data_IF_689983717364
#
_entry.id   IF_689983717364
#
_cell.length_a   1.000
_cell.length_b   1.000
_cell.length_c   1.000
_cell.angle_alpha   90.00
_cell.angle_beta   90.00
_cell.angle_gamma   90.00
#
_symmetry.space_group_name_H-M   'P 1'
#
loop_
_entity.id
_entity.type
_entity.pdbx_description
1 polymer ?
#
# COMPACT_ATOMS: atom_id res chain seq x y z
N UNK A 1 1.46 24.05 9.75
CA UNK A 1 1.43 22.69 8.33
C UNK A 1 0.08 22.81 7.92
N UNK A 2 -0.50 23.28 6.12
CA UNK A 2 -1.61 23.51 5.84
C UNK A 2 -1.69 22.29 4.85
N UNK A 3 -3.04 22.04 4.79
CA UNK A 3 -3.49 20.83 4.26
C UNK A 3 -4.51 21.39 2.66
N UNK A 4 -4.68 20.78 1.76
CA UNK A 4 -5.79 20.59 0.72
C UNK A 4 -5.89 19.54 0.16
N UNK A 5 -7.10 19.35 -0.25
CA UNK A 5 -7.47 18.08 -1.29
C UNK A 5 -6.77 18.28 -2.44
N UNK A 6 -6.42 17.82 -2.97
CA UNK A 6 -5.99 17.09 -4.44
C UNK A 6 -7.20 17.20 -5.69
N UNK A 7 -6.63 18.03 -6.53
CA UNK A 7 -7.49 17.29 -7.89
C UNK A 7 -6.79 17.00 -8.96
N UNK A 8 -7.58 16.88 -10.23
CA UNK A 8 -6.96 16.10 -11.26
C UNK A 8 -5.45 17.09 -11.72
N UNK A 9 -5.67 18.14 -11.65
CA UNK A 9 -4.15 19.20 -12.39
C UNK A 9 -3.08 19.00 -11.13
N UNK A 10 -3.45 18.28 -10.18
CA UNK A 10 -2.43 17.75 -9.22
C UNK A 10 -1.46 16.62 -9.39
N UNK A 11 -2.26 15.60 -10.65
CA UNK A 11 -1.89 14.29 -10.74
C UNK A 11 -0.40 14.30 -10.90
N UNK A 12 0.73 15.49 -12.01
CA UNK A 12 2.20 14.90 -12.13
C UNK A 12 2.98 15.19 -10.74
N UNK A 13 2.12 16.13 -9.47
CA UNK A 13 3.19 16.04 -8.67
C UNK A 13 2.81 14.51 -7.62
N UNK A 14 1.53 14.18 -7.40
CA UNK A 14 1.42 13.11 -7.00
C UNK A 14 1.72 11.94 -7.81
N UNK A 15 1.99 11.77 -9.11
CA UNK A 15 2.47 10.67 -9.41
C UNK A 15 4.08 9.93 -9.15
N UNK A 16 4.72 11.67 -9.36
CA UNK A 16 6.04 11.56 -8.54
C UNK A 16 5.92 10.99 -6.86
N UNK A 17 5.37 11.61 -6.85
CA UNK A 17 5.41 11.17 -4.62
C UNK A 17 5.35 9.68 -4.80
N UNK A 18 4.20 9.53 -5.58
CA UNK A 18 3.82 7.79 -5.66
C UNK A 18 4.99 6.81 -5.94
N UNK A 19 5.79 7.27 -7.08
CA UNK A 19 6.87 6.50 -7.81
C UNK A 19 8.08 6.33 -6.64
N UNK A 20 8.02 7.72 -5.74
CA UNK A 20 9.24 7.30 -4.64
C UNK A 20 8.91 6.62 -3.71
N UNK A 21 7.53 6.73 -2.97
CA UNK A 21 7.00 5.82 -2.57
C UNK A 21 7.48 4.03 -2.84
N UNK A 22 6.98 3.70 -3.60
CA UNK A 22 6.46 2.88 -4.31
C UNK A 22 8.56 2.30 -4.47
N UNK A 23 9.12 3.09 -4.61
CA UNK A 23 10.48 2.29 -4.75
C UNK A 23 11.22 2.50 -3.25
N UNK A 24 10.66 3.33 -2.29
CA UNK A 24 11.18 3.15 -0.97
C UNK A 24 10.97 1.97 0.01
N UNK A 25 9.69 1.39 -0.64
CA UNK A 25 8.98 0.34 0.06
C UNK A 25 9.39 -0.83 -0.73
N UNK A 26 10.35 -0.97 -1.70
CA UNK A 26 10.86 -1.81 -2.79
C UNK A 26 9.86 -2.78 -3.10
N UNK A 27 9.10 -2.24 -4.19
CA UNK A 27 7.41 -2.83 -4.30
C UNK A 27 7.63 -3.48 -5.71
N UNK A 28 7.05 -4.73 -5.62
CA UNK A 28 7.19 -4.97 -7.08
C UNK A 28 6.97 -4.03 -8.13
N UNK A 29 5.96 -3.12 -8.31
CA UNK A 29 6.04 -2.00 -9.34
C UNK A 29 6.88 -1.09 -9.55
N UNK A 30 7.72 -1.02 -8.74
CA UNK A 30 9.22 -0.52 -8.86
C UNK A 30 9.67 0.09 -10.11
N UNK A 31 9.70 -0.69 -11.14
CA UNK A 31 9.96 -0.36 -12.59
C UNK A 31 9.26 -0.10 -13.62
N UNK A 32 7.90 0.04 -13.24
CA UNK A 32 6.88 0.66 -13.62
C UNK A 32 7.39 2.17 -14.20
N UNK A 33 6.88 2.27 -15.54
CA UNK A 33 6.90 3.77 -16.40
C UNK A 33 6.43 4.63 -15.55
N UNK A 34 6.83 5.89 -15.90
CA UNK A 34 6.05 7.39 -15.17
C UNK A 34 4.90 7.63 -15.77
N UNK A 35 4.58 6.89 -16.76
CA UNK A 35 3.07 7.45 -17.58
C UNK A 35 2.07 6.07 -16.59
N UNK A 36 2.80 4.62 -16.04
CA UNK A 36 1.60 3.92 -15.33
C UNK A 36 1.61 4.50 -14.13
N UNK A 37 2.56 4.85 -13.50
CA UNK A 37 2.23 6.01 -12.00
C UNK A 37 1.18 7.21 -12.32
N UNK A 38 1.51 7.58 -13.47
CA UNK A 38 0.33 8.79 -13.85
C UNK A 38 -1.10 8.51 -14.21
N UNK A 39 -1.29 7.20 -14.66
CA UNK A 39 -2.41 6.67 -14.78
C UNK A 39 -2.97 5.78 -13.45
N UNK A 40 -1.72 5.45 -12.41
CA UNK A 40 -2.22 4.75 -11.68
C UNK A 40 -2.87 5.78 -9.97
N UNK A 41 -2.74 6.96 -10.34
CA UNK A 41 -2.93 8.12 -9.43
C UNK A 41 -4.19 8.92 -10.07
N UNK A 42 -4.47 8.83 -11.03
CA UNK A 42 -5.54 9.09 -12.19
C UNK A 42 -6.51 8.15 -11.57
N UNK A 43 -6.74 7.00 -11.82
CA UNK A 43 -7.55 5.98 -11.34
C UNK A 43 -7.67 6.14 -9.93
N UNK A 44 -6.88 6.43 -8.96
CA UNK A 44 -7.60 6.66 -7.70
C UNK A 44 -8.37 7.86 -7.58
N UNK A 45 -7.95 8.91 -8.35
CA UNK A 45 -8.80 10.22 -7.61
C UNK A 45 -10.01 9.99 -8.51
N UNK A 46 -10.18 9.27 -9.69
CA UNK A 46 -11.63 9.05 -10.43
C UNK A 46 -12.31 7.73 -9.72
N UNK A 47 -11.74 6.93 -9.01
CA UNK A 47 -12.15 5.92 -8.47
C UNK A 47 -12.79 5.91 -7.20
N UNK A 48 -12.96 7.15 -6.52
CA UNK A 48 -13.54 7.04 -5.15
C UNK A 48 -12.71 7.65 -4.05
N UNK A 49 -11.31 7.65 -3.89
CA UNK A 49 -10.24 8.18 -3.20
C UNK A 49 -9.85 9.33 -3.14
N UNK A 50 -9.88 9.72 -1.62
CA UNK A 50 -9.61 10.84 -1.80
C UNK A 50 -8.08 11.32 -1.30
N UNK A 51 -7.51 12.69 -1.97
CA UNK A 51 -5.92 12.35 -2.09
C UNK A 51 -5.75 14.04 -1.40
N UNK A 52 -4.92 14.23 0.01
CA UNK A 52 -4.77 15.33 0.49
C UNK A 52 -3.13 15.57 0.46
N UNK A 53 -3.40 17.07 0.18
CA UNK A 53 -1.89 17.10 0.34
C UNK A 53 -1.30 18.08 1.20
N UNK A 54 -0.46 18.29 2.21
CA UNK A 54 0.28 19.09 3.22
C UNK A 54 1.54 19.70 2.48
N UNK A 55 1.44 21.22 2.91
CA UNK A 55 2.15 21.98 2.51
C UNK A 55 3.20 22.67 3.86
N UNK A 56 4.08 23.01 3.46
CA UNK A 56 4.68 24.23 4.13
C UNK A 56 5.18 25.11 3.88
N UNK A 57 5.05 26.44 3.41
CA UNK A 57 5.84 27.45 3.01
C UNK A 57 5.63 27.53 1.69
N UNK A 58 4.43 26.76 1.29
CA UNK A 58 4.00 26.92 0.04
C UNK A 58 4.64 25.93 -1.29
N UNK A 59 5.34 24.80 -0.70
CA UNK A 59 5.71 23.59 -0.93
C UNK A 59 4.91 22.31 -0.25
N UNK A 60 4.43 21.42 -1.50
CA UNK A 60 3.88 20.33 -0.87
C UNK A 60 4.99 19.11 -0.65
N UNK A 61 5.10 18.93 0.87
CA UNK A 61 5.85 17.79 1.70
C UNK A 61 5.63 16.63 2.00
N UNK A 62 4.34 16.50 1.78
CA UNK A 62 3.91 15.27 1.80
C UNK A 62 2.24 14.47 1.57
N UNK A 63 1.80 13.67 1.25
CA UNK A 63 0.19 13.17 0.57
C UNK A 63 -0.40 11.95 1.69
N UNK A 64 -1.08 12.69 1.80
CA UNK A 64 -2.54 10.89 2.06
C UNK A 64 -3.25 10.35 1.19
N UNK A 65 -3.93 9.37 0.81
CA UNK A 65 -4.67 8.59 0.07
C UNK A 65 -5.40 7.88 0.69
N UNK A 66 -6.97 7.88 1.07
CA UNK A 66 -7.65 7.09 1.61
C UNK A 66 -9.16 7.10 0.76
N UNK A 67 -9.91 5.84 1.19
CA UNK A 67 -11.08 5.67 0.86
C UNK A 67 -12.24 5.21 1.49
N UNK A 68 -13.47 5.11 1.62
CA UNK A 68 -14.06 4.08 2.90
C UNK A 68 -14.01 2.58 1.95
N UNK A 69 -14.04 1.83 3.23
CA UNK A 69 -13.19 0.94 3.02
C UNK A 69 -14.52 -0.20 1.80
N UNK A 70 -14.09 -1.01 0.89
CA UNK A 70 -14.74 -1.32 0.25
C UNK A 70 -16.24 -2.52 0.73
N UNK A 71 -15.54 -3.54 2.30
CA UNK A 71 -15.92 -4.20 2.60
C UNK A 71 -16.74 -3.89 3.94
N UNK A 72 -15.93 -2.85 4.51
CA UNK A 72 -16.68 -2.33 5.72
C UNK A 72 -16.57 -0.92 5.95
N UNK A 73 -18.03 -0.59 6.16
CA UNK A 73 -19.04 0.36 6.03
C UNK A 73 -18.68 1.58 7.18
N UNK A 74 -17.96 1.15 8.72
CA UNK A 74 -17.09 1.42 9.21
C UNK A 74 -16.21 1.72 9.32
N UNK A 75 -15.43 1.12 8.42
CA UNK A 75 -13.86 1.60 8.38
C UNK A 75 -13.15 2.42 7.09
N UNK A 76 -12.20 3.18 7.01
CA UNK A 76 -11.45 3.93 6.64
C UNK A 76 -10.58 3.45 6.28
N UNK A 77 -10.08 3.39 4.93
CA UNK A 77 -9.00 2.51 4.53
C UNK A 77 -7.76 3.36 3.83
N UNK A 78 -6.59 4.10 5.16
CA UNK A 78 -5.61 4.71 4.21
C UNK A 78 -4.82 3.60 3.18
N UNK A 79 -4.61 4.18 1.88
CA UNK A 79 -4.12 3.70 1.22
C UNK A 79 -2.71 3.65 1.37
N UNK A 80 -2.26 5.07 1.41
CA UNK A 80 -0.69 5.48 1.15
C UNK A 80 -1.07 7.01 2.24
N UNK A 81 0.48 6.81 2.99
CA UNK A 81 1.51 7.82 3.25
C UNK A 81 2.57 8.25 2.96
N UNK A 82 2.67 9.38 2.68
CA UNK A 82 4.42 9.74 1.85
C UNK A 82 4.23 11.08 2.72
N UNK A 83 5.62 10.82 2.91
CA UNK A 83 6.67 12.42 2.86
C UNK A 83 7.59 12.46 2.15
N UNK A 84 7.84 13.53 1.37
CA UNK A 84 8.91 13.71 0.46
C UNK A 84 10.50 13.58 0.99
N UNK A 85 11.48 12.76 0.26
CA UNK A 85 12.70 12.23 1.20
C UNK A 85 13.12 13.37 1.89
N UNK A 86 13.67 14.76 1.45
CA UNK A 86 14.03 15.35 1.75
C UNK A 86 13.82 16.20 3.08
N UNK A 87 12.54 16.10 3.59
CA UNK A 87 11.49 16.74 4.42
C UNK A 87 11.16 15.40 5.53
N UNK A 88 11.80 14.28 5.15
CA UNK A 88 11.95 13.27 6.36
C UNK A 88 12.52 13.54 7.62
N UNK A 89 11.97 12.64 8.77
CA UNK A 89 12.65 13.36 10.50
C UNK A 89 12.41 13.88 10.82
N UNK A 90 11.45 14.90 10.47
CA UNK A 90 11.26 16.56 10.76
C UNK A 90 9.87 16.20 11.73
N UNK A 91 9.12 15.23 11.99
CA UNK A 91 7.83 14.99 12.60
C UNK A 91 6.68 15.26 11.51
N UNK A 92 6.95 15.64 10.31
CA UNK A 92 5.60 15.74 9.46
C UNK A 92 4.84 14.67 9.26
N UNK A 93 5.39 13.57 8.79
CA UNK A 93 4.40 12.46 8.85
C UNK A 93 3.23 12.69 10.26
N UNK A 94 3.99 12.45 11.24
CA UNK A 94 3.19 12.52 12.37
C UNK A 94 2.23 13.40 12.78
N UNK A 95 2.55 14.79 11.91
CA UNK A 95 1.60 15.92 11.91
C UNK A 95 0.51 15.55 11.02
N UNK A 96 0.42 15.12 9.79
CA UNK A 96 0.11 14.81 8.47
C UNK A 96 -0.87 13.78 9.24
N UNK A 97 -0.40 12.78 10.29
CA UNK A 97 -1.37 11.81 10.15
C UNK A 97 -2.50 12.36 11.30
N UNK A 98 -1.89 13.31 12.10
CA UNK A 98 -2.48 13.98 13.55
C UNK A 98 -3.83 14.95 12.95
N UNK A 99 -3.14 15.85 11.88
CA UNK A 99 -4.73 16.36 11.00
C UNK A 99 -5.29 15.44 10.60
N UNK A 100 -5.19 14.46 9.76
CA UNK A 100 -6.35 13.43 9.30
C UNK A 100 -6.84 13.02 10.17
N UNK A 101 -6.48 12.31 11.28
CA UNK A 101 -7.12 11.61 12.14
C UNK A 101 -7.90 13.21 13.21
N UNK A 102 -8.11 14.06 13.54
CA UNK A 102 -8.51 15.19 13.77
C UNK A 102 -9.47 16.07 13.25
N UNK A 103 -8.84 16.50 12.01
CA UNK A 103 -9.67 17.26 10.63
C UNK A 103 -10.48 17.24 10.09
N UNK A 104 -10.21 15.67 9.39
CA UNK A 104 -10.65 15.16 8.06
C UNK A 104 -10.88 13.86 8.04
N UNK A 105 -10.88 12.84 8.78
CA UNK A 105 -11.24 11.63 8.77
C UNK A 105 -12.79 11.82 10.12
N UNK A 106 -13.67 10.71 9.56
CA UNK A 106 -14.53 10.56 10.77
C UNK A 106 -13.92 9.96 11.88
N UNK A 107 -14.52 10.54 13.13
CA UNK A 107 -14.60 10.22 14.67
C UNK A 107 -14.89 8.65 14.95
N UNK A 108 -16.00 8.59 14.33
CA UNK A 108 -17.05 7.09 14.21
C UNK A 108 -16.31 5.97 13.53
N UNK A 109 -15.24 6.18 12.48
CA UNK A 109 -14.92 4.69 11.30
C UNK A 109 -13.26 4.68 11.92
N UNK A 110 -13.37 3.35 12.09
CA UNK A 110 -12.17 2.55 12.16
C UNK A 110 -10.86 2.91 10.99
N UNK A 111 -9.54 3.34 11.40
CA UNK A 111 -8.77 3.98 10.16
C UNK A 111 -7.86 2.37 10.39
N UNK A 112 -7.55 1.81 8.81
CA UNK A 112 -6.75 0.61 8.60
C UNK A 112 -5.74 1.32 7.09
N UNK A 113 -4.54 0.40 7.32
CA UNK A 113 -3.61 0.65 6.53
C UNK A 113 -3.20 -0.52 5.98
N UNK A 114 -2.44 -1.02 4.76
CA UNK A 114 -1.37 -2.15 4.52
C UNK A 114 0.18 -1.87 4.62
N UNK A 115 0.45 -2.53 5.67
CA UNK A 115 1.80 -2.60 5.45
C UNK A 115 2.82 -3.50 4.93
N UNK A 116 3.52 -3.72 3.59
CA UNK A 116 4.34 -4.71 3.51
C UNK A 116 5.19 -5.14 4.83
N UNK A 117 5.52 -6.66 4.74
CA UNK A 117 5.90 -7.05 6.07
C UNK A 117 7.71 -6.83 5.80
N UNK A 118 8.21 -6.43 5.05
CA UNK A 118 9.28 -6.36 4.96
C UNK A 118 9.56 -4.92 5.88
N UNK A 119 8.78 -3.85 5.53
CA UNK A 119 8.60 -2.85 5.50
C UNK A 119 8.70 -2.34 7.24
N UNK A 120 9.64 -2.88 7.60
CA UNK A 120 9.88 -2.16 9.22
C UNK A 120 10.07 -0.51 9.35
N UNK A 121 10.09 -0.09 8.49
CA UNK A 121 10.33 1.62 8.66
C UNK A 121 9.04 1.99 9.10
N UNK A 122 8.35 1.97 7.97
CA UNK A 122 6.14 1.87 7.89
C UNK A 122 5.67 1.19 9.29
N UNK A 123 6.19 -0.01 9.66
CA UNK A 123 5.76 -0.54 10.74
C UNK A 123 5.91 0.33 11.60
N UNK A 124 7.13 0.61 11.95
CA UNK A 124 7.68 1.74 12.86
C UNK A 124 6.93 3.10 13.04
N UNK A 125 6.72 3.49 11.92
CA UNK A 125 5.88 4.80 12.02
C UNK A 125 4.63 4.51 12.35
N UNK A 126 4.11 3.65 11.53
CA UNK A 126 2.47 3.61 12.41
C UNK A 126 2.08 3.31 13.46
N UNK A 127 3.12 2.08 14.42
CA UNK A 127 2.99 1.80 16.04
C UNK A 127 3.23 3.51 16.36
N UNK A 128 4.02 4.23 16.16
CA UNK A 128 4.28 5.25 16.88
C UNK A 128 3.43 6.61 16.73
N UNK A 129 2.42 6.11 15.47
CA UNK A 129 0.95 7.03 15.67
C UNK A 129 -0.08 6.34 15.68
N UNK A 130 -0.05 5.06 16.70
CA UNK A 130 -1.34 4.51 17.31
C UNK A 130 -1.57 3.74 16.97
N UNK A 131 -1.11 3.15 15.74
CA UNK A 131 -1.74 1.86 15.11
C UNK A 131 -1.40 0.27 15.75
N UNK A 132 -2.02 -0.27 15.49
CA UNK A 132 -1.45 -1.75 15.94
C UNK A 132 -1.45 -2.79 14.91
N UNK A 133 -0.73 -4.13 14.89
CA UNK A 133 -0.98 -4.83 13.92
C UNK A 133 -2.59 -5.86 14.23
N UNK A 134 -3.58 -6.10 13.47
CA UNK A 134 -4.41 -6.51 12.97
C UNK A 134 -4.99 -8.03 12.45
N UNK A 135 -4.20 -8.30 11.18
CA UNK A 135 -4.06 -9.30 10.44
C UNK A 135 -2.73 -9.31 9.07
N UNK A 136 -2.74 -10.52 8.96
CA UNK A 136 -1.67 -11.11 8.14
C UNK A 136 -2.39 -11.55 7.39
N UNK A 137 -1.94 -11.28 5.93
CA UNK A 137 -1.92 -11.56 4.29
C UNK A 137 -0.68 -12.90 4.02
N UNK A 138 -0.95 -13.80 3.71
CA UNK A 138 -0.42 -14.64 3.35
C UNK A 138 -0.51 -15.27 1.69
N UNK A 139 0.76 -15.23 1.29
CA UNK A 139 0.60 -15.67 -0.51
C UNK A 139 1.27 -16.85 -0.56
N UNK A 140 0.91 -17.49 -1.79
CA UNK A 140 1.89 -18.16 -2.47
C UNK A 140 2.07 -17.85 -3.54
N UNK A 141 3.16 -17.37 -3.94
CA UNK A 141 3.39 -17.06 -5.07
C UNK A 141 3.26 -17.62 -6.96
N UNK A 142 2.99 -17.19 -7.12
CA UNK A 142 2.14 -17.96 -8.65
C UNK A 142 2.72 -19.16 -9.48
N UNK A 143 4.28 -18.78 -8.97
CA UNK A 143 5.28 -19.74 -9.34
C UNK A 143 5.72 -20.80 -9.02
N UNK A 144 5.49 -20.68 -7.09
CA UNK A 144 5.85 -21.81 -6.22
C UNK A 144 4.49 -22.63 -6.31
N UNK A 145 3.35 -22.25 -6.28
CA UNK A 145 1.72 -22.95 -7.03
C UNK A 145 2.31 -24.28 -8.19
N UNK A 146 2.69 -23.58 -9.01
CA UNK A 146 3.13 -24.34 -10.45
C UNK A 146 4.00 -25.41 -10.16
N UNK A 147 5.28 -25.06 -9.20
CA UNK A 147 5.99 -26.24 -8.76
C UNK A 147 5.79 -27.21 -7.90
N UNK A 148 4.72 -26.66 -6.51
CA UNK A 148 3.93 -27.51 -6.06
C UNK A 148 3.08 -28.44 -6.77
N UNK A 149 2.05 -28.03 -7.43
CA UNK A 149 1.07 -28.96 -8.69
C UNK A 149 1.98 -29.90 -9.37
N UNK A 150 3.50 -29.51 -10.08
CA UNK A 150 4.06 -30.40 -10.80
C UNK A 150 5.02 -31.24 -10.23
N UNK A 151 5.09 -31.24 -8.49
CA UNK A 151 5.92 -31.95 -7.91
C UNK A 151 4.57 -32.97 -7.39
N UNK A 152 3.84 -32.52 -7.21
CA UNK A 152 2.22 -33.80 -6.52
C UNK A 152 2.03 -34.36 -7.69
N UNK A 153 1.87 -34.23 -8.92
CA UNK A 153 1.70 -34.68 -10.29
C UNK A 153 2.56 -35.98 -10.88
N UNK A 154 4.30 -35.43 -10.55
CA UNK A 154 5.24 -36.43 -10.46
C UNK A 154 5.36 -37.62 -9.59
N UNK A 155 5.16 -37.03 -8.38
CA UNK A 155 4.92 -37.88 -7.18
C UNK A 155 3.82 -39.43 -7.33
N UNK A 156 2.69 -38.64 -8.16
CA UNK A 156 1.47 -39.38 -8.42
C UNK A 156 1.85 -40.28 -9.38
N UNK A 157 2.26 -40.05 -10.51
CA UNK A 157 3.13 -40.82 -11.92
C UNK A 157 3.85 -41.83 -10.99
N UNK A 158 5.51 -41.51 -10.02
CA UNK A 158 5.90 -42.45 -10.14
C UNK A 158 5.47 -43.30 -8.78
N UNK A 159 3.98 -43.35 -7.81
CA UNK A 159 3.25 -44.24 -6.83
C UNK A 159 3.02 -44.78 -7.91
N UNK A 160 2.01 -45.09 -8.76
CA UNK A 160 1.63 -45.27 -9.54
C UNK A 160 2.54 -46.41 -10.75
N UNK A 161 3.31 -46.02 -10.79
CA UNK A 161 4.37 -46.61 -11.46
C UNK A 161 4.47 -47.69 -10.87
N UNK A 162 5.30 -47.54 -9.85
CA UNK A 162 5.61 -48.87 -8.77
C UNK A 162 4.32 -49.61 -8.58
N UNK A 163 3.20 -49.22 -7.90
CA UNK A 163 2.02 -49.90 -7.80
C UNK A 163 1.57 -51.03 -9.24
N UNK A 164 1.85 -50.75 -10.33
CA UNK A 164 2.02 -51.67 -11.75
C UNK A 164 3.06 -52.34 -11.93
N UNK A 165 4.05 -52.30 -11.50
CA UNK A 165 5.39 -53.02 -11.40
C UNK A 165 5.18 -54.09 -10.37
N UNK A 166 4.37 -54.00 -8.90
CA UNK A 166 4.14 -54.84 -7.61
C UNK A 166 3.37 -55.54 -8.40
N UNK A 167 2.53 -55.63 -9.29
CA UNK A 167 1.31 -56.34 -9.53
C UNK A 167 1.79 -57.28 -10.46
N UNK A 168 3.06 -57.69 -11.09
CA UNK A 168 3.44 -58.95 -11.99
C UNK A 168 4.81 -59.78 -11.16
#
# INVERSE_FOLDING_TARGET
MEYRFATIDDLPILSRMNRQLVEDEQHRNRFKSDAWFEERMRGFLTGGYKAVLFEIEGEIVAYALYTDHPDHSDTIYLRQIFVVRSRRRQGIGRKAMQILNEEILPQDKRLTVEVLVGNEVAKAYYKAVGFREYSLELEIPTLERNIQQNDKEIHFVKQNYRRKKNKR
#
